data_IF_407827336296
#
_entry.id   IF_407827336296
#
_cell.length_a   1.000
_cell.length_b   1.000
_cell.length_c   1.000
_cell.angle_alpha   90.00
_cell.angle_beta   90.00
_cell.angle_gamma   90.00
#
_symmetry.space_group_name_H-M   'P 1'
#
loop_
_entity.id
_entity.type
_entity.pdbx_description
1 polymer ?
#
# COMPACT_ATOMS: atom_id res chain seq x y z
N UNK A 1 7.65 6.36 -9.91
CA UNK A 1 7.50 5.23 -9.85
C UNK A 1 8.77 4.53 -10.79
N UNK A 2 9.53 3.38 -10.13
CA UNK A 2 10.58 2.11 -10.72
C UNK A 2 9.91 0.78 -11.36
N UNK A 3 10.17 0.39 -12.43
CA UNK A 3 9.71 -0.85 -13.05
C UNK A 3 10.72 -2.11 -12.44
N UNK A 4 10.59 -3.03 -12.54
CA UNK A 4 11.18 -3.96 -12.08
C UNK A 4 12.01 -3.86 -10.63
N UNK A 5 11.02 -3.38 -9.65
CA UNK A 5 12.24 -3.41 -8.45
C UNK A 5 11.63 -4.55 -7.65
N UNK A 6 10.54 -5.39 -7.99
CA UNK A 6 10.71 -6.59 -7.25
C UNK A 6 10.45 -7.87 -8.36
N UNK A 7 11.26 -9.01 -8.19
CA UNK A 7 11.13 -10.09 -9.51
C UNK A 7 9.82 -10.43 -9.63
N UNK A 8 9.84 -11.66 -10.92
CA UNK A 8 8.54 -12.21 -10.91
C UNK A 8 8.35 -13.03 -10.20
N UNK A 9 9.61 -13.73 -9.88
CA UNK A 9 10.06 -14.91 -9.04
C UNK A 9 8.90 -14.29 -7.32
N UNK A 10 9.65 -12.75 -7.01
CA UNK A 10 9.41 -12.59 -5.70
C UNK A 10 7.92 -12.12 -5.58
N UNK A 11 7.56 -11.33 -6.80
CA UNK A 11 6.01 -11.59 -6.55
C UNK A 11 5.24 -12.32 -6.40
N UNK A 12 5.66 -13.68 -7.42
CA UNK A 12 5.09 -15.08 -6.88
C UNK A 12 5.04 -15.47 -5.44
N UNK A 13 6.18 -15.73 -4.96
CA UNK A 13 6.07 -15.72 -4.08
C UNK A 13 5.30 -15.33 -2.82
N UNK A 14 5.36 -13.89 -2.99
CA UNK A 14 5.08 -12.73 -2.20
C UNK A 14 3.14 -13.11 -1.57
N UNK A 15 2.66 -13.60 -3.36
CA UNK A 15 1.00 -13.83 -3.40
C UNK A 15 0.71 -15.30 -2.41
N UNK A 16 1.60 -16.17 -3.26
CA UNK A 16 1.66 -17.71 -2.44
C UNK A 16 1.82 -17.45 -0.86
N UNK A 17 2.63 -16.80 0.05
CA UNK A 17 2.57 -16.74 0.92
C UNK A 17 1.57 -15.96 1.69
N UNK A 18 0.80 -14.97 1.44
CA UNK A 18 -0.54 -14.47 1.91
C UNK A 18 -1.70 -15.06 1.31
N UNK A 19 -1.81 -16.33 0.04
CA UNK A 19 -3.23 -16.14 0.07
C UNK A 19 -3.52 -16.74 1.05
N UNK A 20 -3.36 -17.94 1.43
CA UNK A 20 -3.94 -18.44 2.66
C UNK A 20 -4.01 -17.59 4.24
N UNK A 21 -3.96 -16.31 4.14
CA UNK A 21 -3.75 -15.51 5.48
C UNK A 21 -4.60 -14.65 4.86
N UNK A 22 -5.35 -14.26 4.21
CA UNK A 22 -5.97 -12.57 4.03
C UNK A 22 -7.47 -13.16 4.45
N UNK A 23 -7.70 -12.06 4.62
CA UNK A 23 -9.06 -11.16 5.95
C UNK A 23 -9.68 -10.11 4.62
N UNK A 24 -10.87 -9.76 5.32
CA UNK A 24 -11.36 -8.89 4.80
C UNK A 24 -10.78 -7.50 5.16
N UNK A 25 -10.48 -6.39 4.01
CA UNK A 25 -9.79 -5.44 4.98
C UNK A 25 -10.66 -4.59 5.53
N UNK A 26 -9.65 -3.93 6.58
CA UNK A 26 -10.38 -3.04 7.50
C UNK A 26 -9.79 -1.32 7.27
N UNK A 27 -10.61 -0.71 7.94
CA UNK A 27 -9.85 1.00 7.61
C UNK A 27 -10.36 1.46 9.58
N UNK A 28 -9.36 2.11 9.46
CA UNK A 28 -8.66 2.78 11.24
C UNK A 28 -10.02 3.95 11.08
N UNK A 29 -10.51 3.76 12.44
CA UNK A 29 -11.89 4.65 13.06
C UNK A 29 -11.94 4.86 14.36
N UNK A 30 -12.64 6.03 14.58
CA UNK A 30 -12.74 5.82 16.12
C UNK A 30 -13.45 4.62 16.56
N UNK A 31 -13.76 3.65 16.41
CA UNK A 31 -14.16 2.32 16.95
C UNK A 31 -13.33 1.50 16.79
N UNK A 32 -12.11 1.67 16.25
CA UNK A 32 -10.74 1.12 16.24
C UNK A 32 -10.98 0.42 14.59
N UNK A 33 -10.66 -1.10 14.05
CA UNK A 33 -10.16 -1.71 12.98
C UNK A 33 -11.72 -2.20 12.53
N UNK A 34 -12.28 -1.19 11.73
CA UNK A 34 -13.45 -1.79 11.65
C UNK A 34 -13.43 -2.14 9.49
N UNK A 35 -14.38 -3.23 9.42
CA UNK A 35 -14.65 -3.26 7.89
C UNK A 35 -15.20 -2.44 7.06
N UNK A 36 -14.96 -1.47 5.89
CA UNK A 36 -15.53 -0.66 4.93
C UNK A 36 -16.20 -0.80 3.86
N UNK A 37 -17.30 0.30 3.29
CA UNK A 37 -17.89 -0.24 2.20
C UNK A 37 -16.80 0.33 0.97
N UNK A 38 -16.01 1.00 1.89
CA UNK A 38 -15.08 2.18 0.23
C UNK A 38 -14.02 1.50 0.63
N UNK A 39 -13.36 0.43 1.17
CA UNK A 39 -12.20 -0.85 0.93
C UNK A 39 -12.87 -2.18 0.56
N UNK A 40 -12.92 -2.32 -0.26
CA UNK A 40 -13.45 -3.55 -0.49
C UNK A 40 -12.67 -5.05 -0.50
N UNK A 41 -11.89 -4.74 -0.63
CA UNK A 41 -10.43 -5.61 -0.76
C UNK A 41 -10.42 -7.22 0.28
N UNK A 42 -9.57 -7.90 0.11
CA UNK A 42 -8.55 -8.43 0.95
C UNK A 42 -7.44 -8.20 1.46
N UNK A 43 -6.98 -8.62 2.53
CA UNK A 43 -5.63 -8.20 2.92
C UNK A 43 -4.92 -9.12 4.45
N UNK A 44 -3.84 -8.78 3.96
CA UNK A 44 -3.10 -9.42 5.11
C UNK A 44 -1.72 -8.51 5.94
N UNK A 45 -1.18 -8.37 7.18
CA UNK A 45 -0.31 -7.50 7.57
C UNK A 45 1.08 -8.53 7.48
N UNK A 46 2.20 -8.88 6.84
CA UNK A 46 3.04 -9.24 7.61
C UNK A 46 4.29 -8.68 8.05
N UNK A 47 5.36 -9.57 8.71
CA UNK A 47 6.26 -9.09 9.37
C UNK A 47 7.36 -8.78 8.16
N UNK A 48 8.06 -8.07 8.59
CA UNK A 48 9.65 -7.65 7.53
C UNK A 48 10.22 -8.84 7.07
N UNK A 49 10.78 -9.44 8.03
CA UNK A 49 11.13 -10.84 8.71
C UNK A 49 10.79 -12.16 7.44
N UNK A 50 9.55 -11.64 6.85
CA UNK A 50 8.55 -12.41 5.83
C UNK A 50 9.72 -12.66 4.24
N UNK A 51 9.83 -11.25 4.00
CA UNK A 51 10.45 -10.77 2.64
C UNK A 51 11.49 -9.43 3.05
N UNK A 52 12.80 -10.30 3.95
CA UNK A 52 13.45 -8.73 4.25
C UNK A 52 14.60 -8.29 3.33
N UNK A 53 14.86 -8.81 1.85
CA UNK A 53 15.69 -8.43 0.91
C UNK A 53 15.02 -7.34 0.26
N UNK A 54 13.67 -7.59 0.06
CA UNK A 54 12.32 -6.82 -0.46
C UNK A 54 12.24 -5.40 0.13
N UNK A 55 12.05 -5.64 1.69
CA UNK A 55 11.63 -4.60 2.20
C UNK A 55 12.68 -3.45 2.79
N UNK A 56 14.55 -4.33 2.72
CA UNK A 56 15.53 -3.49 2.52
C UNK A 56 15.94 -2.63 1.28
N UNK A 57 15.63 -3.66 0.40
CA UNK A 57 15.63 -2.79 -1.27
C UNK A 57 14.77 -1.42 -1.32
N UNK A 58 13.27 -1.36 -1.00
CA UNK A 58 12.58 -0.51 -1.00
C UNK A 58 13.40 0.55 0.10
N UNK A 59 13.56 0.53 1.18
CA UNK A 59 14.20 1.26 2.07
C UNK A 59 15.53 1.92 1.67
N UNK A 60 15.86 1.44 1.17
CA UNK A 60 17.36 2.08 -0.24
C UNK A 60 17.11 3.05 -1.15
N UNK A 61 15.94 2.43 -1.89
CA UNK A 61 15.69 3.31 -2.92
C UNK A 61 14.82 4.48 -2.12
N UNK A 62 13.88 4.61 -1.07
CA UNK A 62 13.62 6.06 -0.44
C UNK A 62 14.31 6.14 0.22
N UNK A 63 15.56 5.86 0.64
CA UNK A 63 16.48 6.65 1.82
C UNK A 63 15.89 6.68 3.10
N UNK A 64 14.63 5.85 3.40
CA UNK A 64 13.38 5.82 4.52
C UNK A 64 14.33 4.26 5.20
N UNK A 65 14.80 5.03 6.51
CA UNK A 65 15.33 3.42 7.53
C UNK A 65 13.69 2.80 7.65
N UNK A 66 13.95 1.33 7.77
CA UNK A 66 13.37 0.29 7.61
C UNK A 66 12.52 -0.13 9.28
N UNK A 67 12.99 0.45 10.05
CA UNK A 67 12.55 0.59 11.34
C UNK A 67 11.01 1.97 11.25
N UNK A 68 11.15 2.17 10.53
CA UNK A 68 9.76 3.61 10.64
C UNK A 68 9.05 2.79 9.84
N UNK A 69 9.24 1.69 8.74
CA UNK A 69 8.22 1.36 7.87
C UNK A 69 7.35 0.21 8.78
N UNK A 70 5.92 0.49 8.27
CA UNK A 70 4.66 -0.41 9.15
C UNK A 70 4.91 -1.85 8.73
N UNK A 71 4.28 -2.53 9.04
CA UNK A 71 4.31 -3.88 8.22
C UNK A 71 3.89 -3.90 7.51
N UNK A 72 4.26 -4.89 6.56
CA UNK A 72 4.04 -4.73 5.06
C UNK A 72 2.31 -5.70 4.68
N UNK A 73 1.57 -4.59 4.06
CA UNK A 73 -0.32 -5.10 3.63
C UNK A 73 -0.29 -5.87 2.36
N UNK A 74 0.04 -6.54 2.32
CA UNK A 74 -0.39 -7.21 0.91
C UNK A 74 -1.79 -7.21 0.62
N UNK A 75 -2.54 -7.04 -0.72
CA UNK A 75 -4.00 -6.44 -0.59
C UNK A 75 -4.28 -7.58 -1.97
N UNK A 76 -5.45 -8.28 -1.99
CA UNK A 76 -5.91 -8.76 -3.48
C UNK A 76 -6.98 -8.13 -3.75
N UNK A 77 -8.08 -7.80 -4.85
CA UNK A 77 -8.57 -7.16 -5.33
C UNK A 77 -9.02 -8.21 -6.24
N UNK A 78 -10.45 -8.32 -6.56
CA UNK A 78 -11.25 -9.14 -7.58
C UNK A 78 -12.03 -8.37 -8.32
N UNK A 79 -12.84 -8.55 -8.98
CA UNK A 79 -13.66 -7.84 -9.77
C UNK A 79 -14.41 -7.46 -9.20
N UNK A 80 -14.77 -5.67 -9.45
CA UNK A 80 -15.60 -5.26 -8.24
C UNK A 80 -15.41 -4.74 -7.18
N UNK A 81 -14.08 -5.31 -6.64
CA UNK A 81 -13.41 -4.48 -5.58
C UNK A 81 -12.71 -3.20 -5.88
N UNK A 82 -12.72 -2.62 -4.83
CA UNK A 82 -11.96 -1.45 -4.96
C UNK A 82 -11.65 -0.96 -3.84
N UNK A 83 -10.59 0.08 -3.87
CA UNK A 83 -10.57 1.51 -2.53
C UNK A 83 -10.91 2.33 -3.18
N UNK A 84 -12.10 3.15 -2.42
CA UNK A 84 -12.12 4.90 -2.97
C UNK A 84 -11.14 5.86 -2.72
N UNK A 85 -11.32 6.99 -3.37
CA UNK A 85 -10.70 8.09 -2.85
C UNK A 85 -10.27 8.53 -1.98
N UNK A 86 -8.87 8.09 -1.14
CA UNK A 86 -8.69 8.04 0.42
C UNK A 86 -7.06 8.94 0.85
N UNK A 87 -6.94 9.36 1.47
CA UNK A 87 -5.53 9.80 2.07
C UNK A 87 -5.16 8.62 2.80
N UNK A 88 -3.75 8.15 3.10
CA UNK A 88 -2.94 7.41 3.65
C UNK A 88 -2.81 7.92 4.58
N UNK A 89 -2.86 9.29 5.54
CA UNK A 89 -2.28 10.12 6.28
C UNK A 89 -3.37 9.51 7.57
N UNK A 90 -3.22 9.97 8.43
CA UNK A 90 -3.31 8.72 9.80
C UNK A 90 -3.66 10.28 10.96
N UNK A 91 -4.79 10.17 11.73
CA UNK A 91 -5.28 10.82 12.68
C UNK A 91 -5.20 10.29 14.29
N UNK A 92 -5.69 11.29 15.10
CA UNK A 92 -5.90 10.90 16.70
C UNK A 92 -4.66 9.60 17.26
N UNK A 93 -5.53 8.91 17.70
CA UNK A 93 -4.48 7.71 18.64
C UNK A 93 -3.58 7.02 17.64
N UNK A 94 -3.85 6.72 16.14
CA UNK A 94 -3.26 6.42 15.41
C UNK A 94 -1.63 7.04 15.11
N UNK A 95 -1.44 8.46 15.84
CA UNK A 95 -0.13 9.15 15.60
C UNK A 95 0.56 8.86 16.52
N UNK A 96 0.07 8.20 17.67
CA UNK A 96 0.99 7.87 19.29
C UNK A 96 2.03 6.63 18.48
N UNK A 97 2.17 6.15 18.16
CA UNK A 97 3.48 4.97 17.82
C UNK A 97 3.90 5.27 16.58
N UNK A 98 4.80 5.96 15.76
CA UNK A 98 5.55 6.21 14.70
C UNK A 98 4.80 7.52 14.10
N UNK A 99 4.62 8.31 14.95
CA UNK A 99 4.08 9.52 14.18
C UNK A 99 3.05 9.44 12.99
N UNK A 100 3.02 10.97 12.04
CA UNK A 100 2.42 10.75 10.54
C UNK A 100 3.14 9.56 9.31
N UNK A 101 2.17 8.67 8.66
CA UNK A 101 2.85 8.22 7.63
C UNK A 101 3.18 9.24 6.37
N UNK A 102 4.83 9.42 5.91
CA UNK A 102 5.20 10.61 5.39
C UNK A 102 5.24 9.84 3.86
N UNK A 103 5.45 8.58 3.63
CA UNK A 103 5.78 7.77 2.33
C UNK A 103 4.81 6.64 2.43
N UNK A 104 4.92 6.54 1.47
CA UNK A 104 3.66 5.45 0.69
C UNK A 104 4.51 4.57 -0.01
N UNK A 105 5.13 3.44 -0.46
CA UNK A 105 5.21 2.59 -1.02
C UNK A 105 4.57 1.18 -1.62
N UNK A 106 3.83 1.64 -3.08
CA UNK A 106 3.30 0.51 -3.34
C UNK A 106 3.78 -0.39 -4.56
N UNK A 107 4.42 -1.53 -4.45
CA UNK A 107 4.32 -2.76 -5.38
C UNK A 107 3.23 -3.37 -6.05
N UNK A 108 3.32 -3.14 -7.38
CA UNK A 108 1.77 -4.39 -7.91
C UNK A 108 2.75 -5.54 -7.80
N UNK A 109 1.98 -6.74 -7.23
CA UNK A 109 2.62 -7.99 -7.60
C UNK A 109 2.23 -8.98 -9.09
N UNK A 110 1.75 -8.32 -9.61
CA UNK A 110 0.80 -8.89 -10.94
C UNK A 110 0.50 -8.21 -11.67
N UNK A 111 0.34 -8.15 -13.18
CA UNK A 111 -0.52 -7.36 -14.14
C UNK A 111 -2.03 -7.34 -14.16
N UNK A 112 -2.72 -6.28 -14.18
CA UNK A 112 -3.94 -6.16 -13.95
C UNK A 112 -4.46 -5.37 -14.73
N UNK A 113 -5.06 -5.61 -15.64
CA UNK A 113 -5.66 -4.70 -16.26
C UNK A 113 -6.96 -4.30 -16.24
N UNK A 114 -7.14 -2.48 -15.83
CA UNK A 114 -8.07 -1.73 -15.38
C UNK A 114 -7.60 -1.47 -13.58
N UNK A 115 -7.29 -2.50 -13.02
CA UNK A 115 -6.14 -2.62 -11.77
C UNK A 115 -5.60 -1.11 -11.19
N UNK A 116 -5.42 -0.37 -11.73
CA UNK A 116 -4.60 0.78 -11.26
C UNK A 116 -4.68 1.46 -10.33
N UNK A 117 -3.78 2.07 -10.12
CA UNK A 117 -4.09 3.34 -9.13
C UNK A 117 -4.31 4.76 -9.52
N UNK A 118 -5.50 5.44 -9.73
CA UNK A 118 -5.71 6.66 -9.94
C UNK A 118 -5.25 7.71 -8.70
N UNK A 119 -4.99 8.79 -9.05
CA UNK A 119 -4.71 9.99 -8.40
C UNK A 119 -5.74 11.29 -8.58
N UNK A 120 -6.95 11.04 -8.71
CA UNK A 120 -8.02 11.90 -9.29
C UNK A 120 -7.65 13.64 -9.24
N UNK A 121 -6.86 14.32 -8.39
CA UNK A 121 -5.96 15.50 -8.59
C UNK A 121 -5.71 15.84 -9.12
N UNK A 122 -4.66 14.50 -9.42
CA UNK A 122 -3.52 14.99 -11.00
C UNK A 122 -4.07 14.30 -12.26
N UNK A 123 -4.96 13.98 -12.09
CA UNK A 123 -5.81 13.30 -13.56
C UNK A 123 -4.96 12.00 -14.24
N UNK A 124 -4.31 11.54 -13.06
CA UNK A 124 -3.36 10.28 -13.84
C UNK A 124 -3.71 9.13 -12.99
N UNK A 125 -3.10 7.58 -13.79
CA UNK A 125 -3.39 6.62 -13.47
C UNK A 125 -2.12 5.38 -13.75
N UNK A 126 -1.90 5.11 -12.75
CA UNK A 126 -0.65 4.04 -12.65
C UNK A 126 -1.03 2.82 -13.49
N UNK A 127 -0.86 2.30 -13.76
CA UNK A 127 -1.21 0.78 -14.81
C UNK A 127 -0.36 -0.30 -13.54
N UNK A 128 -1.00 -1.08 -13.25
CA UNK A 128 -0.73 -2.40 -12.50
C UNK A 128 0.17 -3.06 -13.43
N UNK A 129 1.53 -3.01 -13.35
CA UNK A 129 2.39 -4.27 -13.61
C UNK A 129 3.26 -4.44 -12.59
N UNK A 130 3.49 -6.09 -12.68
CA UNK A 130 4.20 -6.48 -11.92
C UNK A 130 5.32 -6.34 -11.52
N UNK A 131 6.00 -6.54 -10.32
CA UNK A 131 7.72 -5.62 -10.16
C UNK A 131 7.38 -4.21 -9.81
N UNK A 132 6.43 -2.92 -10.20
CA UNK A 132 6.33 -2.47 -10.48
C UNK A 132 6.43 -1.13 -8.82
N UNK A 133 7.23 -0.77 -8.73
CA UNK A 133 7.08 0.40 -7.32
C UNK A 133 7.22 1.55 -7.58
N UNK A 134 5.45 2.18 -6.45
CA UNK A 134 5.11 3.73 -7.16
C UNK A 134 5.31 3.62 -5.41
N UNK A 135 5.73 5.13 -5.77
CA UNK A 135 6.04 6.39 -4.37
C UNK A 135 5.65 7.41 -4.64
N UNK A 136 4.69 7.96 -3.52
CA UNK A 136 4.04 9.41 -2.94
C UNK A 136 4.10 9.89 -1.55
N UNK A 137 4.52 10.66 -1.39
CA UNK A 137 4.35 11.74 -0.39
C UNK A 137 3.19 11.45 0.13
N UNK A 138 2.39 11.35 1.21
CA UNK A 138 1.19 11.81 1.91
C UNK A 138 0.69 12.99 2.92
N UNK A 139 1.96 13.67 3.11
CA UNK A 139 1.78 14.90 3.84
C UNK A 139 2.23 15.95 3.20
N UNK A 140 1.98 17.35 3.60
CA UNK A 140 2.61 18.58 3.02
C UNK A 140 3.49 18.70 4.41
N UNK A 141 4.17 20.31 4.21
CA UNK A 141 5.10 20.48 5.30
C UNK A 141 4.74 20.75 6.77
N UNK A 142 3.59 21.13 7.09
CA UNK A 142 2.82 21.18 8.34
C UNK A 142 2.02 19.55 8.24
N UNK A 143 2.27 18.63 8.24
CA UNK A 143 2.15 16.90 8.52
C UNK A 143 0.73 17.20 8.12
N UNK A 144 0.11 17.77 7.18
CA UNK A 144 -1.32 17.55 6.83
C UNK A 144 -1.66 16.66 5.41
N UNK A 145 -2.55 16.15 5.42
CA UNK A 145 -2.82 15.42 4.10
C UNK A 145 -2.42 16.41 2.83
N UNK A 146 -1.42 15.56 1.97
CA UNK A 146 -1.34 16.91 1.01
C UNK A 146 -2.40 16.61 -0.23
N UNK A 147 -2.68 17.46 -0.58
CA UNK A 147 -3.92 17.22 -1.66
C UNK A 147 -3.88 16.48 -2.63
N UNK A 148 -3.13 16.61 -3.50
CA UNK A 148 -3.01 15.94 -4.23
C UNK A 148 -1.90 14.46 -4.10
N UNK A 149 -1.96 13.86 -2.69
CA UNK A 149 -1.95 12.43 -2.48
C UNK A 149 -3.36 11.50 -2.33
N UNK A 150 -4.56 12.44 -2.81
CA UNK A 150 -5.58 11.53 -2.87
C UNK A 150 -5.62 10.65 -3.91
N UNK A 151 -5.90 9.46 -4.00
CA UNK A 151 -5.87 7.80 -4.70
C UNK A 151 -6.85 7.28 -4.34
N UNK A 152 -7.17 6.60 -5.63
CA UNK A 152 -8.02 5.18 -5.52
C UNK A 152 -7.38 3.94 -6.32
N UNK A 153 -7.88 2.80 -5.31
CA UNK A 153 -7.51 1.48 -5.83
C UNK A 153 -8.46 1.23 -6.76
N UNK A 154 -8.18 1.20 -8.22
CA UNK A 154 -9.05 0.92 -9.29
C UNK A 154 -9.17 -0.75 -9.08
N UNK A 155 -10.65 -1.29 -9.11
CA UNK A 155 -10.90 -2.24 -9.88
C UNK A 155 -10.39 -3.10 -10.70
N UNK A 156 -9.39 -4.02 -11.25
CA UNK A 156 -10.05 -4.86 -11.77
C UNK A 156 -10.43 -5.38 -12.89
N UNK A 157 -10.34 -5.01 -14.36
CA UNK A 157 -11.17 -5.73 -15.35
C UNK A 157 -11.69 -7.14 -15.58
N UNK A 158 -10.89 -8.01 -14.86
CA UNK A 158 -10.90 -9.59 -15.13
C UNK A 158 -9.83 -9.80 -14.32
N UNK A 159 -9.25 -11.13 -13.29
CA UNK A 159 -8.79 -11.82 -12.59
C UNK A 159 -8.56 -11.27 -11.20
N UNK A 160 -7.66 -11.37 -10.80
CA UNK A 160 -7.57 -10.32 -9.90
C UNK A 160 -6.12 -9.73 -9.78
N UNK A 161 -6.05 -8.64 -8.76
CA UNK A 161 -5.04 -7.46 -8.32
C UNK A 161 -4.50 -7.85 -7.51
N UNK A 162 -3.16 -7.55 -7.22
CA UNK A 162 -2.52 -8.50 -5.94
C UNK A 162 -1.09 -6.81 -5.83
N UNK A 163 -1.29 -6.41 -4.83
CA UNK A 163 -0.29 -5.31 -4.53
C UNK A 163 -0.41 -5.40 -2.80
N UNK A 164 1.43 -4.68 -3.01
CA UNK A 164 1.55 -4.95 -1.23
C UNK A 164 2.15 -3.45 -1.08
N UNK A 165 1.45 -3.07 0.51
CA UNK A 165 2.21 -1.95 0.52
C UNK A 165 2.86 -1.20 1.51
N UNK A 166 4.06 -0.30 1.83
CA UNK A 166 4.66 -0.13 2.99
C UNK A 166 4.80 0.89 3.26
N UNK A 167 4.32 1.66 4.07
CA UNK A 167 4.14 2.80 4.99
C UNK A 167 5.43 3.31 5.79
N UNK A 168 5.99 4.38 5.20
CA UNK A 168 7.12 5.03 6.17
C UNK A 168 6.15 6.05 7.13
N UNK A 169 6.77 5.45 8.48
CA UNK A 169 6.45 6.73 9.41
C UNK A 169 6.98 7.82 9.80
N UNK A 170 6.77 9.09 10.49
CA UNK A 170 7.73 9.55 11.14
C UNK A 170 8.69 9.39 11.60
N UNK A 171 8.61 8.75 12.44
CA UNK A 171 9.67 7.78 13.63
C UNK A 171 9.53 6.67 13.20
N UNK A 172 10.22 5.86 14.32
CA UNK A 172 10.84 4.63 14.26
C UNK A 172 9.00 3.85 15.45
N UNK A 173 8.65 2.87 14.31
CA UNK A 173 7.64 2.08 15.29
C UNK A 173 8.11 1.18 16.48
N UNK A 174 7.27 1.55 17.37
CA UNK A 174 7.50 0.91 18.73
C UNK A 174 6.72 -0.83 18.56
#
# INVERSE_FOLDING_TARGET
MVDGVVTPEECQSIIEHSESKLERSTVASSEGLVPDKDRTSHGVFLPHTDFPEICERISEITAMPLERAEPMNVLRYTKAQEYKPHYDGLDGEYLENGGQRLLTCLVYLNNAVGGGTAFPKLNIIVGSIGGRLLMFGNVDQDNKPHELSLHQGLPPHEGEKWVMTLWFRETKIL
#
